data_IF_952948277945
#
_entry.id   IF_952948277945
#
_cell.length_a   1.000
_cell.length_b   1.000
_cell.length_c   1.000
_cell.angle_alpha   90.00
_cell.angle_beta   90.00
_cell.angle_gamma   90.00
#
_symmetry.space_group_name_H-M   'P 1'
#
loop_
_entity.id
_entity.type
_entity.pdbx_description
1 polymer ?
#
# COMPACT_ATOMS: atom_id res chain seq x y z
N UNK A 1 -36.22 18.05 -20.09
CA UNK A 1 -36.14 18.17 -18.63
C UNK A 1 -35.75 17.29 -17.88
N UNK A 2 -37.25 16.15 -18.23
CA UNK A 2 -37.61 14.79 -17.38
C UNK A 2 -36.77 13.64 -17.50
N UNK A 3 -36.21 13.81 -18.32
CA UNK A 3 -34.89 12.58 -19.03
C UNK A 3 -33.79 12.58 -18.07
N UNK A 4 -33.36 14.07 -18.11
CA UNK A 4 -32.08 14.33 -17.14
C UNK A 4 -32.13 14.54 -15.59
N UNK A 5 -33.68 14.63 -15.30
CA UNK A 5 -34.05 14.68 -13.50
C UNK A 5 -33.75 12.68 -13.59
N UNK A 6 -34.35 11.92 -14.60
CA UNK A 6 -34.18 10.19 -14.01
C UNK A 6 -32.73 9.85 -13.89
N UNK A 7 -31.88 10.39 -15.34
CA UNK A 7 -30.15 9.93 -14.93
C UNK A 7 -29.63 10.38 -13.40
N UNK A 8 -30.45 11.99 -12.99
CA UNK A 8 -29.66 12.05 -11.48
C UNK A 8 -30.36 10.96 -10.35
N UNK A 9 -31.27 11.27 -10.19
CA UNK A 9 -32.30 9.81 -9.66
C UNK A 9 -31.23 8.90 -9.24
N UNK A 10 -30.87 8.24 -10.72
CA UNK A 10 -30.65 6.73 -11.06
C UNK A 10 -29.14 7.00 -10.34
N UNK A 11 -28.46 8.25 -10.37
CA UNK A 11 -26.60 7.93 -9.99
C UNK A 11 -26.72 8.13 -8.35
N UNK A 12 -27.61 8.59 -7.95
CA UNK A 12 -28.16 8.85 -6.80
C UNK A 12 -28.33 7.97 -6.04
N UNK A 13 -28.93 6.65 -6.44
CA UNK A 13 -29.41 5.45 -6.01
C UNK A 13 -28.12 4.50 -6.17
N UNK A 14 -27.36 4.57 -6.93
CA UNK A 14 -26.82 3.46 -6.73
C UNK A 14 -25.51 3.57 -5.51
N UNK A 15 -25.00 5.24 -6.10
CA UNK A 15 -24.27 5.42 -4.79
C UNK A 15 -24.92 5.70 -3.24
N UNK A 16 -26.29 5.46 -3.00
CA UNK A 16 -27.01 5.35 -1.92
C UNK A 16 -26.78 3.71 -1.17
N UNK A 17 -26.97 2.75 -2.63
CA UNK A 17 -27.16 1.08 -2.44
C UNK A 17 -25.62 0.89 -1.80
N UNK A 18 -24.32 1.59 -2.29
CA UNK A 18 -23.07 1.27 -1.65
C UNK A 18 -23.28 1.52 -0.45
N UNK A 19 -23.40 2.46 -0.24
CA UNK A 19 -23.27 2.81 1.29
C UNK A 19 -24.06 1.87 2.22
N UNK A 20 -25.08 1.38 1.56
CA UNK A 20 -26.35 0.47 2.77
C UNK A 20 -25.58 -0.90 2.75
N UNK A 21 -24.58 -1.46 1.74
CA UNK A 21 -24.53 -2.57 1.45
C UNK A 21 -22.68 -2.58 2.14
N UNK A 22 -22.18 -1.24 2.20
CA UNK A 22 -20.67 -1.09 2.66
C UNK A 22 -20.19 -1.85 4.15
N UNK A 23 -21.02 -2.15 4.83
CA UNK A 23 -20.94 -2.72 5.91
C UNK A 23 -21.43 -4.05 6.31
N UNK A 24 -22.15 -5.12 4.95
CA UNK A 24 -22.06 -6.23 4.70
C UNK A 24 -20.97 -7.05 4.89
N UNK A 25 -21.22 -8.40 4.98
CA UNK A 25 -19.83 -9.21 5.05
C UNK A 25 -19.68 -9.72 3.69
N UNK A 26 -18.31 -10.08 2.80
CA UNK A 26 -17.92 -10.82 2.14
C UNK A 26 -18.83 -11.77 1.22
N UNK A 27 -19.38 -12.50 1.92
CA UNK A 27 -19.99 -13.52 1.82
C UNK A 27 -22.04 -13.18 1.10
N UNK A 28 -22.17 -12.06 2.51
CA UNK A 28 -23.44 -11.93 1.92
C UNK A 28 -23.55 -10.96 0.56
N UNK A 29 -22.58 -9.95 0.08
CA UNK A 29 -21.98 -9.10 -1.26
C UNK A 29 -22.04 -10.30 -2.21
N UNK A 30 -21.33 -11.55 -2.28
CA UNK A 30 -21.38 -12.44 -3.40
C UNK A 30 -23.04 -12.99 -3.25
N UNK A 31 -24.12 -13.05 -2.60
CA UNK A 31 -24.84 -14.07 -2.29
C UNK A 31 -26.17 -12.56 -2.66
N UNK A 32 -25.40 -10.89 -3.08
CA UNK A 32 -26.09 -10.01 -3.13
C UNK A 32 -27.06 -10.24 -4.98
N UNK A 33 -28.46 -9.89 -5.03
CA UNK A 33 -29.03 -10.09 -6.41
C UNK A 33 -29.69 -8.44 -6.77
N UNK A 34 -30.14 -7.63 -6.27
CA UNK A 34 -30.73 -6.76 -6.24
C UNK A 34 -29.81 -5.35 -7.29
N UNK A 35 -28.45 -5.75 -6.10
CA UNK A 35 -27.78 -4.39 -6.24
C UNK A 35 -26.28 -5.01 -6.54
N UNK A 36 -26.23 -5.97 -7.52
CA UNK A 36 -24.84 -6.79 -7.75
C UNK A 36 -23.72 -6.33 -8.13
N UNK A 37 -23.60 -5.08 -9.48
CA UNK A 37 -22.93 -4.42 -9.47
C UNK A 37 -21.79 -3.64 -8.60
N UNK A 38 -23.14 -3.07 -7.72
CA UNK A 38 -22.26 -2.45 -6.24
C UNK A 38 -22.15 -3.52 -5.53
N UNK A 39 -22.87 -4.52 -5.12
CA UNK A 39 -22.04 -5.61 -4.57
C UNK A 39 -20.17 -6.02 -4.93
N UNK A 40 -20.22 -6.30 -6.34
CA UNK A 40 -19.16 -6.59 -6.73
C UNK A 40 -18.05 -5.55 -6.72
N UNK A 41 -18.32 -4.04 -7.08
CA UNK A 41 -17.25 -3.18 -6.53
C UNK A 41 -17.16 -2.69 -5.33
N UNK A 42 -17.80 -3.41 -4.28
CA UNK A 42 -16.99 -3.14 -2.97
C UNK A 42 -16.49 -3.70 -2.58
N UNK A 43 -16.44 -5.61 -3.11
CA UNK A 43 -15.79 -6.55 -2.89
C UNK A 43 -14.73 -6.31 -3.54
N UNK A 44 -14.28 -5.83 -4.65
CA UNK A 44 -12.97 -4.97 -5.88
C UNK A 44 -12.64 -4.23 -5.11
N UNK A 45 -13.28 -3.35 -4.33
CA UNK A 45 -12.84 -2.12 -2.98
C UNK A 45 -12.09 -2.75 -1.69
N UNK A 46 -12.44 -3.64 -1.44
CA UNK A 46 -12.16 -4.57 -0.24
C UNK A 46 -10.30 -5.16 -0.41
N UNK A 47 -10.51 -6.13 -2.07
CA UNK A 47 -9.34 -6.98 -2.47
C UNK A 47 -8.61 -5.72 -2.94
N UNK A 48 -8.43 -4.20 -3.13
CA UNK A 48 -7.63 -3.52 -3.40
C UNK A 48 -6.85 -3.02 -2.13
N UNK A 49 -7.45 -2.99 -1.44
CA UNK A 49 -7.40 -2.60 0.54
C UNK A 49 -6.85 -3.26 0.87
N UNK A 50 -6.70 -4.77 0.36
CA UNK A 50 -5.38 -6.25 0.60
C UNK A 50 -4.85 -6.20 -0.18
N UNK A 51 -4.10 -4.96 -1.21
CA UNK A 51 -3.21 -5.29 -2.20
C UNK A 51 -3.42 -6.33 -3.26
N UNK A 52 -4.39 -6.88 -3.67
CA UNK A 52 -5.20 -7.97 -4.17
C UNK A 52 -5.68 -7.66 -5.79
N UNK A 53 -4.68 -7.15 -6.58
CA UNK A 53 -4.93 -6.86 -7.88
C UNK A 53 -5.52 -7.41 -8.71
N UNK A 54 -4.94 -8.92 -8.77
CA UNK A 54 -5.64 -9.92 -10.09
C UNK A 54 -7.42 -10.24 -9.40
N UNK A 55 -7.57 -10.10 -8.10
CA UNK A 55 -9.26 -10.56 -7.35
C UNK A 55 -9.48 -9.38 -7.81
N UNK A 56 -8.90 -8.10 -7.10
CA UNK A 56 -9.52 -6.63 -7.67
C UNK A 56 -10.09 -6.10 -8.51
N UNK A 57 -9.29 -6.88 -10.02
CA UNK A 57 -9.82 -6.46 -11.13
C UNK A 57 -10.08 -7.26 -11.59
N UNK A 58 -10.75 -9.00 -11.19
CA UNK A 58 -11.79 -9.78 -11.20
C UNK A 58 -13.33 -9.40 -11.19
N UNK A 59 -13.13 -8.93 -9.73
CA UNK A 59 -14.59 -8.50 -8.81
C UNK A 59 -15.15 -7.17 -9.71
N UNK A 60 -14.31 -6.22 -10.30
CA UNK A 60 -14.50 -4.78 -10.98
C UNK A 60 -15.21 -5.09 -12.41
N UNK A 61 -14.55 -6.15 -13.23
CA UNK A 61 -15.23 -6.55 -14.32
C UNK A 61 -16.29 -7.54 -14.29
N UNK A 62 -16.63 -7.79 -13.21
CA UNK A 62 -17.68 -8.51 -12.55
C UNK A 62 -18.86 -7.22 -12.11
N UNK A 63 -18.71 -6.48 -12.10
CA UNK A 63 -19.19 -4.80 -11.64
C UNK A 63 -19.39 -4.68 -12.97
N UNK A 64 -18.73 -4.25 -13.77
CA UNK A 64 -18.92 -3.46 -15.06
C UNK A 64 -20.09 -3.90 -15.24
N UNK A 65 -19.88 -5.47 -15.95
CA UNK A 65 -20.80 -6.26 -16.70
C UNK A 65 -21.73 -6.30 -16.13
N UNK A 66 -22.48 -6.35 -15.10
CA UNK A 66 -23.74 -6.17 -14.20
C UNK A 66 -24.30 -4.93 -14.15
N UNK A 67 -23.18 -3.89 -14.29
CA UNK A 67 -23.68 -2.36 -14.12
C UNK A 67 -24.61 -1.56 -15.71
N UNK A 68 -25.25 -0.73 -15.25
CA UNK A 68 -26.05 -0.09 -16.13
C UNK A 68 -25.01 0.55 -16.51
N UNK A 69 -25.56 1.12 -18.38
CA UNK A 69 -24.28 2.00 -19.23
C UNK A 69 -23.99 3.47 -18.97
N UNK A 70 -25.24 3.72 -17.78
CA UNK A 70 -24.54 5.45 -17.08
C UNK A 70 -23.55 4.98 -15.87
N UNK A 71 -23.59 4.03 -15.39
CA UNK A 71 -23.36 3.86 -13.85
C UNK A 71 -21.39 2.73 -14.55
N UNK A 72 -21.45 2.83 -15.84
CA UNK A 72 -19.73 1.91 -16.19
C UNK A 72 -18.91 2.53 -15.88
N UNK A 73 -19.28 4.46 -16.32
CA UNK A 73 -18.06 4.82 -16.32
C UNK A 73 -17.29 5.58 -15.36
N UNK A 74 -18.64 5.06 -13.98
CA UNK A 74 -18.15 5.71 -12.95
C UNK A 74 -17.75 4.56 -11.95
N UNK A 75 -18.09 3.20 -12.31
CA UNK A 75 -17.38 2.29 -12.17
C UNK A 75 -15.77 1.58 -12.40
N UNK A 76 -15.77 2.39 -13.81
CA UNK A 76 -14.32 1.92 -14.83
C UNK A 76 -13.79 2.95 -14.09
N UNK A 77 -13.93 4.29 -13.48
CA UNK A 77 -13.23 5.19 -12.57
C UNK A 77 -12.65 5.01 -11.33
N UNK A 78 -13.58 4.52 -10.67
CA UNK A 78 -13.21 4.12 -9.90
C UNK A 78 -12.38 2.47 -9.55
N UNK A 79 -12.41 1.39 -10.08
CA UNK A 79 -11.70 0.29 -10.79
C UNK A 79 -9.91 0.91 -10.67
N UNK A 80 -10.04 2.14 -11.80
CA UNK A 80 -8.86 2.16 -11.96
C UNK A 80 -8.02 3.33 -10.82
N UNK A 81 -8.49 3.61 -9.69
CA UNK A 81 -8.27 4.65 -8.78
C UNK A 81 -7.88 3.35 -7.32
N UNK A 82 -9.01 1.74 -7.73
CA UNK A 82 -8.42 0.80 -6.80
C UNK A 82 -7.66 0.18 -6.91
N UNK A 83 -7.27 0.01 -8.16
CA UNK A 83 -6.07 -0.91 -9.05
C UNK A 83 -4.60 -0.45 -8.61
N UNK A 84 -4.55 1.01 -9.25
CA UNK A 84 -3.61 2.11 -8.58
C UNK A 84 -2.96 1.62 -6.95
N UNK A 85 -4.24 1.72 -6.36
CA UNK A 85 -4.32 0.98 -5.06
C UNK A 85 -3.90 -0.02 -4.68
N UNK A 86 -4.52 -0.85 -5.43
CA UNK A 86 -3.90 -2.59 -5.37
C UNK A 86 -2.59 -2.89 -5.44
N UNK A 87 -1.75 -2.22 -7.20
CA UNK A 87 -0.54 -2.52 -7.42
C UNK A 87 0.38 -1.36 -6.66
N UNK A 88 0.12 -0.25 -5.49
CA UNK A 88 1.04 0.46 -5.15
C UNK A 88 1.48 1.46 -6.08
N UNK A 89 1.20 1.78 -6.95
CA UNK A 89 1.22 2.92 -8.59
C UNK A 89 0.70 4.34 -7.96
N UNK A 90 1.64 4.93 -6.73
CA UNK A 90 0.91 6.07 -6.17
C UNK A 90 1.11 7.24 -7.45
N UNK A 91 1.63 7.04 -8.45
CA UNK A 91 1.31 7.81 -9.51
C UNK A 91 0.07 7.68 -9.99
N UNK A 92 0.05 6.98 -10.19
CA UNK A 92 -1.08 6.27 -10.97
C UNK A 92 -2.69 6.68 -10.20
N UNK A 93 -2.46 6.59 -8.68
CA UNK A 93 -3.41 6.25 -7.71
C UNK A 93 -3.70 8.01 -8.19
N UNK A 94 -2.60 9.11 -8.04
CA UNK A 94 -3.07 10.40 -7.61
C UNK A 94 -3.74 11.09 -8.78
N UNK A 95 -3.65 10.48 -9.96
CA UNK A 95 -4.42 10.79 -11.60
C UNK A 95 -5.53 10.21 -11.20
N UNK A 96 -5.78 8.94 -10.89
CA UNK A 96 -7.38 8.04 -10.84
C UNK A 96 -8.21 9.21 -9.72
N UNK A 97 -7.75 9.55 -8.87
CA UNK A 97 -8.59 10.14 -7.61
C UNK A 97 -8.87 11.69 -7.70
N UNK A 98 -7.85 12.15 -8.66
CA UNK A 98 -7.95 13.41 -9.20
C UNK A 98 -9.26 12.95 -10.60
N UNK A 99 -9.53 12.23 -11.19
CA UNK A 99 -10.22 11.76 -12.13
C UNK A 99 -11.67 11.69 -11.54
N UNK A 100 -11.48 11.07 -9.98
CA UNK A 100 -13.02 10.66 -9.62
C UNK A 100 -13.18 11.80 -9.23
N UNK A 101 -12.85 13.17 -9.01
CA UNK A 101 -13.21 14.56 -8.35
C UNK A 101 -12.84 14.16 -6.82
N UNK A 102 -12.53 13.40 -6.45
CA UNK A 102 -11.92 12.86 -4.85
C UNK A 102 -11.02 14.18 -4.13
N UNK A 103 -10.60 14.52 -3.08
CA UNK A 103 -9.29 15.30 -2.82
C UNK A 103 -8.03 14.02 -2.81
N UNK A 104 -7.20 14.79 -3.77
CA UNK A 104 -6.05 13.91 -3.66
C UNK A 104 -5.54 13.86 -2.45
N UNK A 105 -4.93 12.42 -2.68
CA UNK A 105 -3.72 11.59 -1.84
C UNK A 105 -2.54 12.53 -1.40
N UNK A 106 -2.80 12.61 0.14
CA UNK A 106 -1.36 13.44 0.72
C UNK A 106 0.10 13.27 -0.09
N UNK A 107 0.97 13.89 0.13
CA UNK A 107 2.06 13.17 -0.72
C UNK A 107 3.17 12.86 0.78
N UNK A 108 2.45 12.82 1.62
CA UNK A 108 3.35 11.41 2.69
C UNK A 108 2.56 9.79 2.17
N UNK A 109 1.24 10.17 1.57
CA UNK A 109 0.59 8.90 1.61
C UNK A 109 1.31 8.14 0.15
N UNK A 110 1.40 9.20 -0.68
CA UNK A 110 2.26 8.93 -2.34
C UNK A 110 4.04 7.89 -1.81
N UNK A 111 4.13 8.64 -0.63
CA UNK A 111 5.80 8.47 -0.30
C UNK A 111 5.40 7.01 0.16
N UNK A 112 4.66 6.73 0.74
CA UNK A 112 4.08 5.74 1.75
C UNK A 112 4.18 4.67 1.02
N UNK A 113 3.21 4.64 -0.23
CA UNK A 113 3.08 3.82 -1.27
C UNK A 113 3.82 3.25 -2.06
N UNK A 114 5.12 4.90 -2.77
CA UNK A 114 5.87 4.51 -3.29
C UNK A 114 6.77 3.51 -2.50
N UNK A 115 7.32 3.62 -1.26
CA UNK A 115 7.58 3.01 -0.43
C UNK A 115 7.79 1.35 -0.15
N UNK A 116 6.63 1.33 -0.42
CA UNK A 116 6.12 -0.71 -0.04
C UNK A 116 6.18 -1.06 -1.49
N UNK A 117 5.85 -0.36 -2.91
CA UNK A 117 6.25 -0.81 -4.05
C UNK A 117 7.49 -1.30 -4.42
N UNK A 118 8.33 -0.35 -3.48
CA UNK A 118 9.89 -0.69 -3.73
C UNK A 118 10.34 -1.99 -2.68
N UNK A 119 9.58 -2.30 -1.30
CA UNK A 119 9.78 -3.15 -0.13
C UNK A 119 9.11 -4.17 -0.79
N UNK A 120 8.45 -4.17 -1.29
CA UNK A 120 7.37 -5.33 -2.08
C UNK A 120 6.57 -5.19 -3.15
N UNK A 121 7.47 -5.28 -4.18
CA UNK A 121 7.04 -5.15 -5.84
C UNK A 121 5.84 -5.95 -5.82
N UNK A 122 4.70 -5.80 -6.73
CA UNK A 122 3.48 -6.32 -7.20
C UNK A 122 3.96 -7.64 -7.82
N UNK A 123 3.01 -9.04 -8.05
CA UNK A 123 3.29 -9.70 -9.20
C UNK A 123 3.34 -9.43 -10.57
N UNK A 124 2.97 -8.18 -10.66
CA UNK A 124 2.83 -7.49 -11.95
C UNK A 124 3.92 -6.20 -12.50
N UNK A 125 4.91 -6.52 -11.20
CA UNK A 125 6.20 -5.73 -11.57
C UNK A 125 7.20 -6.12 -12.38
N UNK A 126 8.08 -5.71 -12.77
CA UNK A 126 9.18 -6.11 -13.94
C UNK A 126 9.72 -7.09 -13.28
N UNK A 127 10.05 -8.07 -13.89
CA UNK A 127 11.34 -9.11 -13.56
C UNK A 127 12.52 -8.41 -12.38
N UNK A 128 13.49 -7.31 -12.86
CA UNK A 128 14.23 -6.53 -11.87
C UNK A 128 13.35 -5.97 -10.92
N UNK A 129 12.70 -5.80 -10.73
CA UNK A 129 12.13 -4.61 -9.73
C UNK A 129 11.67 -6.19 -8.54
N UNK A 130 11.26 -7.45 -8.82
CA UNK A 130 10.94 -8.30 -8.03
C UNK A 130 11.85 -8.93 -7.22
N UNK A 131 12.98 -8.79 -7.94
CA UNK A 131 14.39 -9.65 -7.74
C UNK A 131 15.37 -8.48 -6.72
N UNK A 132 15.23 -7.55 -7.48
CA UNK A 132 16.15 -6.75 -6.57
C UNK A 132 15.79 -5.84 -5.71
N UNK A 133 14.22 -5.80 -5.66
CA UNK A 133 13.47 -5.13 -4.00
C UNK A 133 14.03 -6.24 -2.81
N UNK A 134 13.92 -7.37 -2.81
CA UNK A 134 14.30 -8.22 -1.62
C UNK A 134 15.85 -8.15 -1.51
N UNK A 135 16.62 -8.51 -2.31
CA UNK A 135 18.23 -8.35 -2.75
C UNK A 135 18.71 -7.51 -2.06
N UNK A 136 17.91 -5.87 -2.33
CA UNK A 136 18.34 -4.81 -1.90
C UNK A 136 18.11 -4.82 -0.51
N UNK A 137 17.45 -4.92 -0.09
CA UNK A 137 17.11 -5.12 1.64
C UNK A 137 18.56 -6.26 2.37
N UNK A 138 18.81 -7.07 1.60
CA UNK A 138 19.25 -8.21 2.53
C UNK A 138 20.84 -7.28 2.03
N UNK A 139 20.85 -6.67 0.98
CA UNK A 139 22.35 -6.35 0.58
C UNK A 139 22.80 -5.23 1.44
N UNK A 140 21.30 -4.18 1.59
CA UNK A 140 21.58 -3.50 2.92
C UNK A 140 22.28 -4.04 4.63
N UNK A 141 21.60 -4.91 4.63
CA UNK A 141 21.56 -5.60 6.00
C UNK A 141 22.82 -6.01 6.21
N UNK A 142 23.47 -6.53 5.20
CA UNK A 142 24.85 -7.45 4.76
C UNK A 142 25.84 -6.46 5.02
N UNK A 143 25.64 -4.93 4.11
CA UNK A 143 26.35 -4.23 4.46
C UNK A 143 26.50 -3.48 5.84
N UNK A 144 25.30 -3.53 6.42
CA UNK A 144 25.40 -3.29 7.88
C UNK A 144 26.08 -3.47 8.96
N UNK A 145 25.93 -5.33 8.43
CA UNK A 145 27.11 -6.37 9.16
C UNK A 145 28.32 -5.59 8.84
N UNK A 146 28.77 -5.93 8.03
CA UNK A 146 30.47 -5.49 7.36
C UNK A 146 30.63 -4.03 8.02
N UNK A 147 30.18 -2.69 7.89
CA UNK A 147 30.06 -1.80 8.48
C UNK A 147 30.82 -2.22 9.58
N UNK A 148 30.04 -2.48 10.41
CA UNK A 148 29.86 -2.83 12.16
C UNK A 148 31.30 -3.74 12.27
N UNK A 149 31.43 -4.46 11.52
CA UNK A 149 32.80 -5.77 11.71
C UNK A 149 33.80 -5.05 11.51
N UNK A 150 33.81 -4.31 10.69
CA UNK A 150 35.24 -3.29 10.46
C UNK A 150 35.01 -2.02 11.18
N UNK A 151 34.36 -1.50 11.64
CA UNK A 151 34.47 -0.76 12.76
C UNK A 151 35.34 -1.11 13.73
N UNK A 152 34.82 -2.44 14.61
CA UNK A 152 35.41 -3.18 15.62
C UNK A 152 37.03 -3.86 15.16
N UNK A 153 37.13 -4.12 14.21
CA UNK A 153 38.40 -4.37 13.54
C UNK A 153 39.46 -3.17 13.60
N UNK A 154 39.19 -2.09 12.93
CA UNK A 154 39.88 -0.91 12.97
C UNK A 154 40.07 -0.42 14.59
N UNK A 155 38.89 -0.22 15.39
CA UNK A 155 39.42 0.03 16.91
C UNK A 155 40.22 -0.96 17.69
N UNK A 156 40.06 -2.05 16.88
CA UNK A 156 40.88 -3.10 17.83
C UNK A 156 42.38 -3.63 17.22
N UNK A 157 42.28 -2.91 16.07
CA UNK A 157 43.48 -2.89 15.67
C UNK A 157 44.70 -2.50 16.26
N UNK A 158 44.88 -1.37 16.53
CA UNK A 158 45.95 -0.68 18.02
C UNK A 158 45.89 -1.67 19.56
N UNK A 159 45.51 -2.32 19.47
CA UNK A 159 44.82 -3.14 20.60
C UNK A 159 45.74 -5.01 20.58
N UNK A 160 45.88 -5.16 19.28
CA UNK A 160 46.59 -6.22 19.10
C UNK A 160 45.53 -7.31 18.16
N UNK A 161 45.07 -6.48 17.96
CA UNK A 161 43.11 -7.46 16.55
C UNK A 161 42.11 -8.10 17.34
N UNK A 162 41.33 -8.69 16.58
CA UNK A 162 40.17 -9.22 17.15
C UNK A 162 40.01 -10.82 16.58
N UNK A 163 40.00 -12.14 16.78
CA UNK A 163 39.53 -13.26 16.34
C UNK A 163 38.54 -12.50 15.12
N UNK A 164 38.28 -13.12 14.02
CA UNK A 164 36.99 -13.09 13.39
C UNK A 164 35.58 -13.30 14.35
N UNK A 165 35.86 -14.64 14.92
CA UNK A 165 34.26 -15.06 16.01
C UNK A 165 33.99 -14.17 16.58
N UNK A 166 35.04 -13.46 17.39
CA UNK A 166 34.67 -12.22 18.02
C UNK A 166 34.95 -10.97 17.64
N UNK A 167 35.03 -10.51 16.47
CA UNK A 167 34.82 -9.18 15.36
C UNK A 167 33.24 -9.70 14.75
N UNK A 168 32.77 -10.52 15.02
CA UNK A 168 31.30 -11.07 14.46
C UNK A 168 30.55 -10.97 15.24
N UNK A 169 30.59 -11.38 16.42
CA UNK A 169 29.70 -11.71 17.62
C UNK A 169 29.72 -10.05 18.67
N UNK A 170 30.76 -8.88 18.53
CA UNK A 170 30.69 -7.84 18.98
C UNK A 170 30.10 -6.90 17.76
N UNK A 171 30.14 -7.09 16.38
CA UNK A 171 29.48 -6.88 15.33
C UNK A 171 27.58 -6.72 15.50
N UNK A 172 27.39 -8.13 15.69
CA UNK A 172 26.06 -8.16 16.01
C UNK A 172 25.77 -7.65 17.19
N UNK A 173 26.37 -7.39 18.25
CA UNK A 173 26.10 -6.80 19.24
C UNK A 173 25.79 -5.59 19.22
N UNK A 174 26.72 -4.99 18.56
CA UNK A 174 26.64 -3.08 18.13
C UNK A 174 25.37 -3.04 16.99
N UNK A 175 25.47 -4.03 15.98
CA UNK A 175 24.56 -3.40 15.30
C UNK A 175 22.86 -3.41 16.46
N UNK A 176 22.57 -4.44 17.04
CA UNK A 176 21.41 -4.72 17.75
C UNK A 176 21.39 -3.33 18.88
N UNK A 177 22.65 -3.22 19.34
CA UNK A 177 22.67 -1.67 20.31
C UNK A 177 22.45 -0.30 19.06
N UNK A 178 22.71 -0.11 18.16
CA UNK A 178 22.65 0.46 17.32
C UNK A 178 21.20 0.85 16.57
N UNK A 179 20.46 -0.45 16.41
CA UNK A 179 19.18 -0.27 15.88
C UNK A 179 18.13 -0.11 17.34
N UNK A 180 18.59 -0.97 18.65
CA UNK A 180 17.84 0.04 19.96
C UNK A 180 17.94 0.92 20.30
N UNK A 181 19.22 1.98 20.00
CA UNK A 181 19.04 2.76 20.01
C UNK A 181 18.28 4.09 19.23
N UNK A 182 18.33 3.67 17.75
CA UNK A 182 17.56 4.34 16.95
C UNK A 182 15.86 4.44 16.79
N UNK A 183 15.79 2.94 17.62
CA UNK A 183 14.39 2.78 17.83
C UNK A 183 13.43 3.56 19.04
N UNK A 184 14.86 3.57 20.23
CA UNK A 184 14.20 4.03 21.23
C UNK A 184 14.53 6.01 20.78
N UNK A 185 15.23 6.63 19.96
CA UNK A 185 15.11 7.83 19.63
C UNK A 185 13.98 8.16 18.90
N UNK A 186 13.89 7.38 17.87
CA UNK A 186 12.71 7.74 16.86
C UNK A 186 11.79 7.66 17.55
N UNK A 187 11.16 7.15 17.96
CA UNK A 187 9.90 6.59 19.27
C UNK A 187 9.70 8.11 20.01
N UNK A 188 11.02 8.24 21.05
CA UNK A 188 10.90 9.86 21.50
C UNK A 188 10.60 10.75 20.36
N UNK A 189 11.14 11.04 18.83
CA UNK A 189 10.69 11.93 18.44
C UNK A 189 9.28 11.99 17.72
N UNK A 190 8.99 10.85 17.47
CA UNK A 190 7.45 10.55 16.87
C UNK A 190 6.70 10.99 18.16
N UNK A 191 7.08 10.57 19.59
CA UNK A 191 6.19 10.91 20.46
C UNK A 191 6.31 13.04 20.57
N UNK A 192 7.36 13.64 20.41
CA UNK A 192 7.28 14.89 20.29
C UNK A 192 6.18 15.59 19.46
N UNK A 193 6.12 14.83 18.04
CA UNK A 193 5.53 15.25 17.03
C UNK A 193 4.00 14.96 17.12
N UNK A 194 3.67 13.80 17.99
CA UNK A 194 2.35 13.65 18.27
C UNK A 194 1.54 14.32 19.15
N UNK A 195 2.64 15.44 20.46
CA UNK A 195 1.85 16.36 21.13
C UNK A 195 0.89 17.39 20.51
N UNK A 196 0.05 17.66 20.51
CA UNK A 196 -0.83 18.49 20.18
C UNK A 196 -0.46 19.83 20.55
N UNK A 197 0.13 20.64 19.40
CA UNK A 197 -0.28 21.99 19.97
C UNK A 197 -1.27 22.72 20.33
N UNK A 198 -0.97 22.72 21.96
CA UNK A 198 -2.17 23.35 22.38
C UNK A 198 -1.82 24.94 22.37
#
# INVERSE_FOLDING_TARGET
>A
MAKQRQIRVEQRSALSAMQDLENRSDAELESETKYRSAAYAILGARAAERYDADSSRAWFQKAIAAARPQERMALKRMADASLALAERRAGDLKEAVQKLGSEAPSNGQMFLLRLMGIVAPTKSASLPRRIFGPISIVLLVATLIAISVGIIELVALPLGGVTFGAALLYGILLLAASLGALVFFGRRRQQRARSPKS
#
